data_IF_421796658256
#
_entry.id   IF_421796658256
#
_cell.length_a   1.000
_cell.length_b   1.000
_cell.length_c   1.000
_cell.angle_alpha   90.00
_cell.angle_beta   90.00
_cell.angle_gamma   90.00
#
_symmetry.space_group_name_H-M   'P 1'
#
loop_
_entity.id
_entity.type
_entity.pdbx_description
1 polymer ?
#
# COMPACT_ATOMS: atom_id res chain seq x y z
N UNK A 1 -6.27 -12.47 11.84
CA UNK A 1 -4.63 -12.06 11.48
C UNK A 1 -4.99 -10.79 10.79
N UNK A 2 -3.98 -9.70 11.57
CA UNK A 2 -4.44 -8.54 10.46
C UNK A 2 -3.05 -8.53 9.33
N UNK A 3 -3.95 -7.79 8.67
CA UNK A 3 -3.59 -7.54 6.94
C UNK A 3 -2.88 -5.85 7.09
N UNK A 4 -1.62 -6.18 6.23
CA UNK A 4 -0.83 -4.49 5.76
C UNK A 4 -0.82 -4.85 4.67
N UNK A 5 -1.16 -3.54 3.40
CA UNK A 5 -0.92 -3.54 2.00
C UNK A 5 0.26 -2.97 2.17
N UNK A 6 0.89 -3.68 1.23
CA UNK A 6 2.67 -2.39 0.99
C UNK A 6 2.36 -2.03 -0.60
N UNK A 7 2.22 -0.56 -0.21
CA UNK A 7 2.05 -0.20 -1.99
C UNK A 7 3.71 0.65 -2.54
N UNK A 8 4.16 -0.20 -3.57
CA UNK A 8 5.17 0.57 -4.42
C UNK A 8 6.29 -0.57 -3.36
N UNK A 9 5.99 -1.35 -2.55
CA UNK A 9 7.61 -1.76 -2.19
C UNK A 9 8.23 -2.54 -2.76
N UNK A 10 8.76 -2.71 -3.87
CA UNK A 10 9.55 -3.28 -4.77
C UNK A 10 9.62 -4.66 -4.71
N UNK A 11 9.77 -4.94 -3.50
CA UNK A 11 10.03 -6.30 -3.08
C UNK A 11 10.01 -7.02 -1.98
N UNK A 12 9.01 -7.63 -1.39
CA UNK A 12 9.12 -8.69 -0.16
C UNK A 12 10.31 -8.82 0.42
N UNK A 13 11.68 -9.03 -0.34
CA UNK A 13 12.89 -8.96 0.89
C UNK A 13 13.08 -8.01 1.19
N UNK A 14 12.78 -7.08 1.20
CA UNK A 14 12.44 -5.46 2.15
C UNK A 14 11.58 -5.26 3.06
N UNK A 15 12.37 -5.78 4.02
CA UNK A 15 11.32 -5.93 5.55
C UNK A 15 10.44 -4.58 5.77
N UNK A 16 9.56 -5.15 6.55
CA UNK A 16 8.49 -4.01 6.67
C UNK A 16 9.11 -3.82 8.55
N UNK A 17 8.66 -2.14 8.72
CA UNK A 17 8.89 -2.01 9.82
C UNK A 17 8.71 -3.06 11.07
N UNK A 18 9.61 -3.09 12.18
CA UNK A 18 9.18 -3.96 13.31
C UNK A 18 7.79 -4.29 13.63
N UNK A 19 6.85 -3.23 13.36
CA UNK A 19 5.74 -2.92 14.10
C UNK A 19 4.77 -4.20 13.29
N UNK A 20 4.88 -4.40 12.25
CA UNK A 20 4.15 -5.39 10.64
C UNK A 20 4.86 -6.53 11.57
N UNK A 21 5.77 -6.90 12.19
CA UNK A 21 5.91 -8.37 12.42
C UNK A 21 4.89 -9.40 12.52
N UNK A 22 4.92 -10.29 12.50
CA UNK A 22 3.48 -11.25 12.52
C UNK A 22 2.36 -10.57 11.54
N UNK A 23 2.38 -9.62 10.90
CA UNK A 23 1.18 -9.77 9.71
C UNK A 23 1.06 -9.87 8.74
N UNK A 24 0.14 -10.21 8.48
CA UNK A 24 0.06 -10.77 6.60
C UNK A 24 0.32 -9.69 5.63
N UNK A 25 1.55 -9.44 5.04
CA UNK A 25 2.70 -8.54 4.17
C UNK A 25 1.50 -8.92 2.72
N UNK A 26 0.95 -7.94 2.60
CA UNK A 26 -0.09 -8.22 0.93
C UNK A 26 1.18 -7.09 -0.06
N UNK A 27 1.98 -7.49 -0.72
CA UNK A 27 2.68 -6.82 -1.80
C UNK A 27 1.72 -6.21 -3.10
N UNK A 28 1.19 -4.83 -3.43
CA UNK A 28 0.99 -4.46 -4.47
C UNK A 28 1.84 -3.24 -5.23
N UNK A 29 2.08 -3.98 -6.59
CA UNK A 29 2.55 -3.06 -7.41
C UNK A 29 2.13 -3.41 -8.72
N UNK A 30 2.67 -2.41 -9.78
CA UNK A 30 1.97 -2.20 -11.26
C UNK A 30 3.08 -3.50 -12.23
N UNK A 31 4.29 -3.11 -11.52
CA UNK A 31 5.36 -3.64 -12.14
C UNK A 31 5.58 -5.57 -11.88
N UNK A 32 4.70 -6.32 -13.11
CA UNK A 32 4.49 -7.77 -12.83
C UNK A 32 5.95 -8.12 -12.36
N UNK A 33 6.88 -8.03 -13.11
CA UNK A 33 8.14 -8.23 -12.58
C UNK A 33 8.47 -8.45 -11.38
N UNK A 34 8.06 -7.62 -10.25
CA UNK A 34 8.42 -7.59 -8.85
C UNK A 34 8.00 -8.97 -8.09
N UNK A 35 6.80 -9.74 -9.02
CA UNK A 35 5.56 -10.54 -8.65
C UNK A 35 5.19 -10.21 -7.15
N UNK A 36 4.30 -9.04 -7.55
CA UNK A 36 3.28 -8.27 -6.22
C UNK A 36 2.55 -9.12 -6.13
N UNK A 37 1.74 -9.46 -4.90
CA UNK A 37 0.50 -10.30 -4.37
C UNK A 37 -0.93 -9.93 -5.12
N UNK A 38 -0.95 -7.99 -5.35
CA UNK A 38 -1.99 -7.52 -5.85
C UNK A 38 -1.00 -6.64 -7.06
N UNK A 39 -1.12 -7.21 -8.46
CA UNK A 39 -0.86 -6.22 -9.53
C UNK A 39 -1.67 -5.69 -9.78
N UNK A 40 -1.17 -4.45 -9.30
CA UNK A 40 -2.73 -3.30 -9.29
C UNK A 40 -1.95 -2.18 -9.36
N UNK A 41 -2.53 -1.25 -10.35
CA UNK A 41 -2.23 0.58 -10.04
C UNK A 41 -2.53 1.26 -9.11
N UNK A 42 -2.09 1.83 -7.96
CA UNK A 42 -2.11 2.40 -7.16
C UNK A 42 -3.57 3.68 -7.20
N UNK A 43 -3.92 3.79 -8.26
CA UNK A 43 -4.58 4.89 -8.60
C UNK A 43 -6.45 3.75 -8.87
N UNK A 44 -6.33 3.11 -9.27
CA UNK A 44 -7.33 1.78 -9.40
C UNK A 44 -7.95 1.00 -7.86
N UNK A 45 -7.11 1.72 -6.77
CA UNK A 45 -7.37 0.90 -5.83
C UNK A 45 -9.22 0.70 -5.53
N UNK A 46 -9.46 1.56 -5.98
CA UNK A 46 -10.82 1.57 -5.59
C UNK A 46 -11.76 0.54 -6.67
N UNK A 47 -10.95 0.17 -7.25
CA UNK A 47 -11.50 -1.43 -7.89
C UNK A 47 -11.30 -2.38 -7.32
N UNK A 48 -10.59 -2.60 -6.49
CA UNK A 48 -10.13 -3.73 -5.34
C UNK A 48 -12.11 -3.90 -4.71
N UNK A 49 -11.73 -5.02 -3.45
CA UNK A 49 -12.89 -5.09 -2.45
C UNK A 49 -12.63 -4.06 -1.32
N UNK A 50 -13.15 -3.52 -0.79
CA UNK A 50 -13.37 -2.42 0.50
C UNK A 50 -13.28 -2.93 1.36
N UNK A 51 -12.06 -1.94 2.76
CA UNK A 51 -12.24 -2.80 3.88
C UNK A 51 -11.53 -4.41 4.23
N UNK A 52 -10.28 -4.23 3.45
CA UNK A 52 -9.49 -5.25 3.74
C UNK A 52 -8.30 -5.67 4.56
N UNK A 53 -7.91 -4.15 4.70
CA UNK A 53 -6.53 -4.45 5.26
C UNK A 53 -6.95 -3.59 6.53
N UNK A 54 -5.79 -3.96 7.06
CA UNK A 54 -5.71 -3.25 8.84
C UNK A 54 -5.11 -2.21 9.06
N UNK A 55 -3.76 -1.89 7.80
CA UNK A 55 -2.78 -0.99 7.50
C UNK A 55 -2.56 -0.65 6.39
N UNK A 56 -2.28 0.40 5.30
CA UNK A 56 -1.58 0.72 4.07
C UNK A 56 -0.23 1.38 4.37
N UNK A 57 0.88 0.48 4.06
CA UNK A 57 2.52 0.90 4.04
C UNK A 57 2.59 1.49 2.45
N UNK A 58 2.89 2.40 2.66
CA UNK A 58 3.85 3.21 1.48
C UNK A 58 4.36 4.51 2.06
N UNK A 59 6.50 3.64 1.24
CA UNK A 59 7.14 4.12 1.87
C UNK A 59 7.89 5.53 0.40
N UNK A 60 8.21 4.93 -0.68
CA UNK A 60 8.18 5.90 -1.68
C UNK A 60 7.36 6.18 -2.73
N UNK A 61 5.60 5.82 -2.45
CA UNK A 61 5.35 5.72 -4.14
C UNK A 61 4.49 7.20 -4.45
N UNK A 62 4.78 8.03 -3.05
CA UNK A 62 3.45 9.02 -3.30
C UNK A 62 4.37 10.25 -4.54
N UNK A 63 5.46 10.22 -4.40
CA UNK A 63 6.10 11.36 -4.99
C UNK A 63 6.66 11.28 -6.56
N UNK A 64 6.18 9.78 -7.14
CA UNK A 64 6.06 9.89 -8.50
C UNK A 64 4.78 9.41 -9.21
N UNK A 65 3.55 10.52 -8.34
CA UNK A 65 2.13 10.58 -8.71
C UNK A 65 1.91 12.28 -8.97
N UNK A 66 1.41 12.33 -10.09
CA UNK A 66 1.18 13.89 -10.09
C UNK A 66 0.24 14.22 -9.11
N UNK A 67 -0.53 15.27 -8.47
CA UNK A 67 -0.87 16.33 -7.53
C UNK A 67 -2.71 16.19 -7.67
N UNK A 68 -2.99 15.37 -8.98
CA UNK A 68 -4.49 14.91 -9.31
C UNK A 68 -4.33 13.59 -9.26
N UNK A 69 -3.41 12.67 -8.97
CA UNK A 69 -3.13 11.17 -9.18
C UNK A 69 -3.20 10.70 -7.53
N UNK A 70 -2.63 11.98 -6.56
CA UNK A 70 -2.88 11.93 -5.08
C UNK A 70 -3.76 11.58 -4.68
N UNK A 71 -4.70 12.23 -4.76
CA UNK A 71 -5.92 12.35 -4.19
C UNK A 71 -7.27 11.29 -4.41
N UNK A 72 -6.91 10.48 -5.56
CA UNK A 72 -7.29 9.01 -6.34
C UNK A 72 -7.05 8.11 -5.62
N UNK A 73 -5.53 7.96 -5.23
CA UNK A 73 -4.58 7.32 -4.74
C UNK A 73 -5.36 7.26 -2.95
N UNK A 74 -5.37 8.50 -2.23
CA UNK A 74 -5.30 8.31 -0.84
C UNK A 74 -6.80 8.07 -0.96
N UNK A 75 -7.91 8.57 -1.60
CA UNK A 75 -9.23 7.76 -1.61
C UNK A 75 -9.55 6.12 -1.44
N UNK A 76 -8.73 5.80 -2.56
CA UNK A 76 -8.55 4.27 -2.96
C UNK A 76 -7.75 3.53 -1.47
N UNK A 77 -7.00 4.25 -0.67
CA UNK A 77 -6.45 4.08 0.62
C UNK A 77 -7.07 3.89 1.58
N UNK A 78 -7.94 4.87 2.00
CA UNK A 78 -9.27 4.72 2.43
C UNK A 78 -10.64 3.74 2.07
N UNK A 79 -10.17 3.55 1.19
CA UNK A 79 -11.67 2.53 0.02
C UNK A 79 -11.05 0.86 1.06
N UNK A 80 -9.79 0.97 1.00
CA UNK A 80 -9.08 -0.48 1.13
C UNK A 80 -9.02 -0.78 2.42
N UNK A 81 -8.87 0.13 3.37
CA UNK A 81 -8.65 -0.24 4.92
C UNK A 81 -9.92 -0.36 5.46
N UNK A 82 -9.94 -1.05 6.54
CA UNK A 82 -11.04 -1.33 7.62
C UNK A 82 -11.19 0.43 8.69
N UNK A 83 -12.63 0.34 8.67
CA UNK A 83 -13.05 1.44 9.58
C UNK A 83 -11.67 1.84 11.20
N UNK A 84 -11.04 0.82 11.60
CA UNK A 84 -10.26 1.05 12.11
C UNK A 84 -9.21 1.28 11.78
N UNK A 85 -8.43 1.15 10.59
CA UNK A 85 -7.72 0.91 9.47
C UNK A 85 -6.95 1.90 9.67
N UNK A 86 -5.69 2.63 9.20
CA UNK A 86 -4.32 3.32 9.00
C UNK A 86 -3.74 3.20 8.22
N UNK A 87 -2.99 4.92 7.65
CA UNK A 87 -1.99 4.69 6.39
C UNK A 87 -0.79 4.70 7.24
N UNK A 88 0.24 4.13 7.40
CA UNK A 88 1.75 4.58 7.50
C UNK A 88 2.32 4.90 6.58
N UNK A 89 3.11 6.47 6.39
CA UNK A 89 3.70 6.52 5.14
C UNK A 89 5.08 7.00 5.62
N UNK A 90 5.88 6.27 5.35
CA UNK A 90 7.08 6.74 5.88
C UNK A 90 7.91 7.58 4.14
N UNK A 91 8.43 8.89 4.64
CA UNK A 91 8.77 9.26 3.74
C UNK A 91 10.10 9.88 4.59
N UNK A 92 11.05 8.82 3.43
CA UNK A 92 12.16 9.17 4.29
C UNK A 92 12.64 10.83 3.76
N UNK A 93 12.50 11.75 4.54
CA UNK A 93 13.38 12.72 5.02
C UNK A 93 14.54 12.91 4.48
N UNK A 94 14.81 12.79 3.19
CA UNK A 94 16.38 13.29 3.10
C UNK A 94 17.00 14.44 3.66
#
# INVERSE_FOLDING_TARGET
>A
MKKVLNVGGNSKLIPLPPEYEGWDHVLLDIDPKVYPDVLCDARELMGLAGAQYDSVYCSHNLEHYYHHDVKKVLAGFSHVLKADGFVCRIQSCA
#
